data_IF_850686587538
#
_entry.id   IF_850686587538
#
_cell.length_a   1.000
_cell.length_b   1.000
_cell.length_c   1.000
_cell.angle_alpha   90.00
_cell.angle_beta   90.00
_cell.angle_gamma   90.00
#
_symmetry.space_group_name_H-M   'P 1'
#
loop_
_entity.id
_entity.type
_entity.pdbx_description
1 polymer ?
#
# COMPACT_ATOMS: atom_id res chain seq x y z
N UNK A 1 5.02 13.28 -59.11
CA UNK A 1 5.05 12.23 -60.59
C UNK A 1 6.52 13.17 -61.41
N UNK A 2 7.81 13.08 -60.66
CA UNK A 2 8.50 13.89 -61.89
C UNK A 2 10.15 12.93 -61.34
N UNK A 3 10.35 11.85 -62.01
CA UNK A 3 11.91 11.23 -61.88
C UNK A 3 13.32 11.67 -62.32
N UNK A 4 14.28 11.82 -62.43
CA UNK A 4 15.57 11.88 -63.15
C UNK A 4 16.26 11.39 -62.43
N UNK A 5 17.46 10.72 -62.63
CA UNK A 5 18.32 10.12 -62.22
C UNK A 5 19.87 10.29 -62.88
N UNK A 6 20.71 10.66 -62.26
CA UNK A 6 22.35 10.48 -62.95
C UNK A 6 23.34 10.47 -61.74
N UNK A 7 24.02 9.67 -61.09
CA UNK A 7 24.83 8.77 -61.75
C UNK A 7 26.39 9.14 -61.70
N UNK A 8 27.89 8.54 -61.35
CA UNK A 8 29.03 9.01 -61.87
C UNK A 8 29.78 8.78 -60.35
N UNK A 9 31.00 8.81 -60.28
CA UNK A 9 31.91 7.24 -60.66
C UNK A 9 33.49 7.69 -59.84
N UNK A 10 33.64 6.72 -58.50
CA UNK A 10 35.18 6.25 -58.84
C UNK A 10 36.42 7.06 -58.23
N UNK A 11 37.15 6.71 -57.56
CA UNK A 11 38.45 6.53 -58.01
C UNK A 11 39.74 7.89 -56.92
N UNK A 12 40.12 7.78 -56.44
CA UNK A 12 41.20 8.53 -55.72
C UNK A 12 41.74 8.11 -54.60
N UNK A 13 42.96 7.05 -54.64
CA UNK A 13 43.88 6.57 -53.83
C UNK A 13 45.12 8.14 -53.53
N UNK A 14 45.23 8.07 -52.48
CA UNK A 14 46.83 8.39 -52.44
C UNK A 14 46.97 8.26 -50.72
N UNK A 15 48.32 8.32 -50.26
CA UNK A 15 48.93 8.53 -48.87
C UNK A 15 49.64 9.17 -48.03
N UNK A 16 49.81 8.85 -46.67
CA UNK A 16 50.64 9.44 -45.72
C UNK A 16 50.96 10.97 -45.51
N UNK A 17 50.56 11.32 -44.17
CA UNK A 17 51.52 11.86 -43.33
C UNK A 17 50.74 12.13 -42.25
N UNK A 18 51.34 11.64 -41.10
CA UNK A 18 50.98 11.50 -39.38
C UNK A 18 50.78 12.94 -38.53
N UNK A 19 50.79 12.42 -37.47
CA UNK A 19 51.25 12.97 -36.00
C UNK A 19 49.93 12.75 -35.35
N UNK A 20 49.79 11.84 -34.41
CA UNK A 20 50.18 11.88 -32.82
C UNK A 20 49.82 12.84 -31.51
N UNK A 21 49.04 11.87 -30.91
CA UNK A 21 48.35 12.68 -29.52
C UNK A 21 47.72 13.87 -29.40
N UNK A 22 46.40 13.19 -29.22
CA UNK A 22 46.02 12.88 -27.64
C UNK A 22 44.76 12.56 -27.38
N UNK A 23 45.19 11.41 -26.26
CA UNK A 23 43.99 10.48 -25.55
C UNK A 23 42.80 11.67 -25.47
N UNK A 24 41.43 11.53 -25.43
CA UNK A 24 40.23 11.68 -24.26
C UNK A 24 39.83 10.51 -23.56
N UNK A 25 40.28 10.41 -22.58
CA UNK A 25 39.83 9.49 -21.60
C UNK A 25 38.39 10.15 -21.24
N UNK A 26 37.40 9.36 -21.75
CA UNK A 26 35.72 9.33 -21.20
C UNK A 26 35.85 9.10 -19.43
N UNK A 27 35.66 9.74 -19.31
CA UNK A 27 35.32 9.90 -17.41
C UNK A 27 33.96 8.97 -17.47
N UNK A 28 34.26 7.62 -17.26
CA UNK A 28 33.07 6.60 -16.80
C UNK A 28 32.51 6.96 -15.71
N UNK A 29 31.14 8.14 -15.94
CA UNK A 29 30.21 8.60 -15.08
C UNK A 29 29.56 7.55 -14.23
N UNK A 30 30.41 7.18 -13.01
CA UNK A 30 29.87 6.39 -12.10
C UNK A 30 28.07 6.19 -11.88
N UNK A 31 27.61 5.39 -12.13
CA UNK A 31 26.60 4.52 -11.75
C UNK A 31 26.65 4.90 -9.95
N UNK A 32 25.86 5.96 -9.47
CA UNK A 32 25.49 6.37 -8.28
C UNK A 32 23.58 6.25 -8.45
N UNK A 33 23.49 5.01 -8.32
CA UNK A 33 22.30 5.00 -8.04
C UNK A 33 21.97 4.90 -6.23
N UNK A 34 20.89 5.13 -5.81
CA UNK A 34 20.65 5.08 -4.28
C UNK A 34 20.39 3.98 -4.12
N UNK A 35 21.15 2.52 -3.56
CA UNK A 35 21.11 1.38 -3.23
C UNK A 35 19.64 1.33 -2.66
N UNK A 36 19.26 0.59 -2.83
CA UNK A 36 17.92 -0.59 -2.26
C UNK A 36 18.07 -0.51 -1.15
N UNK A 37 17.85 0.68 -0.55
CA UNK A 37 17.82 0.06 1.46
C UNK A 37 17.31 -1.04 1.68
N UNK A 38 17.83 -1.82 2.63
CA UNK A 38 17.79 -2.98 3.10
C UNK A 38 16.42 -2.67 4.21
N UNK A 39 15.51 -3.58 4.35
CA UNK A 39 14.34 -3.93 5.22
C UNK A 39 15.58 -3.23 6.50
N UNK A 40 15.00 -2.53 7.41
CA UNK A 40 15.58 -2.05 8.63
C UNK A 40 15.22 -3.39 9.58
N UNK A 41 16.48 -4.17 9.85
CA UNK A 41 16.12 -4.96 11.68
C UNK A 41 15.75 -4.38 12.26
N UNK A 42 14.68 -5.09 13.04
CA UNK A 42 14.01 -4.98 14.10
C UNK A 42 14.17 -3.64 15.04
N UNK A 43 13.90 -2.62 14.75
CA UNK A 43 14.07 -1.61 15.08
C UNK A 43 13.27 -1.07 16.30
N UNK A 44 13.75 -0.55 17.40
CA UNK A 44 13.42 -0.33 18.59
C UNK A 44 11.54 0.12 18.57
N UNK A 45 10.70 -0.25 19.49
CA UNK A 45 9.31 -0.08 19.27
C UNK A 45 9.52 1.72 18.86
N UNK A 46 9.36 2.17 17.90
CA UNK A 46 8.55 3.77 17.66
C UNK A 46 7.99 4.12 18.50
N UNK A 47 8.29 4.96 19.27
CA UNK A 47 7.81 5.77 20.16
C UNK A 47 6.86 6.98 19.70
N UNK A 48 6.02 7.61 20.64
CA UNK A 48 5.16 8.94 20.06
C UNK A 48 5.83 10.10 19.32
N UNK A 49 6.59 10.22 19.80
CA UNK A 49 7.41 11.44 19.18
C UNK A 49 8.43 11.09 18.17
N UNK A 50 8.65 10.34 17.45
CA UNK A 50 9.40 9.45 16.46
C UNK A 50 8.37 9.14 16.13
N UNK A 51 7.31 8.74 16.02
CA UNK A 51 5.89 8.89 15.02
C UNK A 51 5.72 9.46 14.55
N UNK A 52 5.23 10.98 15.31
CA UNK A 52 5.23 11.94 14.81
C UNK A 52 6.30 12.30 13.58
N UNK A 53 7.45 12.39 13.78
CA UNK A 53 8.41 13.58 13.31
C UNK A 53 8.00 12.47 11.93
N UNK A 54 8.13 11.11 11.71
CA UNK A 54 8.42 10.44 10.39
C UNK A 54 6.84 10.38 9.86
N UNK A 55 5.71 10.58 10.46
CA UNK A 55 4.65 10.32 9.70
C UNK A 55 4.41 11.57 9.25
N UNK A 56 5.03 13.23 9.69
CA UNK A 56 4.61 14.29 9.09
C UNK A 56 5.27 14.32 7.90
N UNK A 57 6.74 13.56 7.82
CA UNK A 57 7.23 13.27 6.38
C UNK A 57 7.13 12.18 5.67
N UNK A 58 5.76 11.45 6.09
CA UNK A 58 5.30 11.18 4.83
C UNK A 58 4.93 9.30 5.22
N UNK A 59 5.85 9.02 6.22
CA UNK A 59 6.13 7.59 6.09
C UNK A 59 5.09 6.71 6.74
N UNK A 60 4.28 5.88 6.07
CA UNK A 60 2.80 4.95 5.68
C UNK A 60 2.87 4.38 7.34
N UNK A 61 3.95 3.67 7.77
CA UNK A 61 3.84 2.87 8.67
C UNK A 61 4.30 4.31 10.30
N UNK A 62 4.44 4.63 10.02
CA UNK A 62 4.84 6.15 10.93
C UNK A 62 3.46 6.72 11.00
N UNK A 63 2.32 7.20 10.36
CA UNK A 63 1.27 7.50 10.17
C UNK A 63 0.27 6.51 10.98
N UNK A 64 0.58 5.02 10.11
CA UNK A 64 -0.36 4.11 11.41
C UNK A 64 -0.36 3.88 12.71
N UNK A 65 1.32 3.98 13.08
CA UNK A 65 2.00 4.09 14.51
C UNK A 65 1.45 5.13 15.77
N UNK A 66 1.09 6.77 14.54
CA UNK A 66 0.86 7.81 15.51
C UNK A 66 -0.59 7.44 15.41
N UNK A 67 -1.47 7.14 14.26
CA UNK A 67 -3.12 7.02 14.55
C UNK A 67 -3.07 5.98 15.88
N UNK A 68 -2.40 4.58 15.92
CA UNK A 68 -2.83 4.04 17.22
C UNK A 68 -2.19 4.48 18.35
N UNK A 69 -1.54 5.26 18.83
CA UNK A 69 -0.91 6.78 19.94
C UNK A 69 -2.02 7.12 19.72
N UNK A 70 -2.67 7.34 19.31
CA UNK A 70 -3.75 8.44 19.88
C UNK A 70 -4.98 8.03 19.73
N UNK A 71 -5.64 6.58 19.39
CA UNK A 71 -6.82 6.02 19.66
C UNK A 71 -6.62 5.15 21.07
N UNK A 72 -5.52 4.42 21.31
CA UNK A 72 -5.04 3.96 22.72
C UNK A 72 -4.83 5.07 23.57
N UNK A 73 -4.59 6.32 23.49
CA UNK A 73 -4.84 7.24 24.41
C UNK A 73 -3.46 7.67 25.01
N UNK A 74 -2.24 7.83 24.32
CA UNK A 74 -1.12 7.56 24.86
C UNK A 74 -0.24 8.60 23.54
N UNK A 75 0.05 9.71 24.36
CA UNK A 75 -0.06 10.21 25.97
C UNK A 75 -1.65 10.28 26.13
N UNK A 76 -2.53 11.40 25.07
CA UNK A 76 -3.84 11.39 25.35
C UNK A 76 -4.53 10.65 24.57
N UNK A 77 -5.83 10.22 24.74
CA UNK A 77 -6.67 9.86 23.57
C UNK A 77 -7.40 10.98 22.75
N UNK A 78 -7.10 10.72 21.46
CA UNK A 78 -8.03 11.76 20.35
C UNK A 78 -8.86 10.70 19.13
N UNK A 79 -9.68 10.58 19.35
CA UNK A 79 -9.99 9.77 18.03
C UNK A 79 -10.18 10.32 16.41
N UNK A 80 -10.03 11.63 16.63
CA UNK A 80 -10.22 12.92 15.61
C UNK A 80 -8.40 12.65 14.69
N UNK A 81 -7.63 12.54 15.66
CA UNK A 81 -6.31 12.50 15.42
C UNK A 81 -5.80 11.04 14.77
N UNK A 82 -6.72 10.17 15.41
CA UNK A 82 -6.73 8.23 15.05
C UNK A 82 -7.20 8.58 13.76
N UNK A 83 -8.52 9.09 13.35
CA UNK A 83 -8.99 9.23 11.88
C UNK A 83 -8.50 9.55 11.18
N UNK A 84 -7.65 11.06 10.99
CA UNK A 84 -7.05 11.27 10.83
C UNK A 84 -5.37 11.28 10.02
N UNK A 85 -4.87 10.07 10.49
CA UNK A 85 -3.79 9.50 10.18
C UNK A 85 -3.98 8.24 9.69
N UNK A 86 -4.99 7.53 10.16
CA UNK A 86 -5.31 6.40 9.32
C UNK A 86 -6.15 6.80 7.78
N UNK A 87 -6.99 7.55 7.94
CA UNK A 87 -6.99 8.27 6.59
C UNK A 87 -6.04 8.57 5.63
N UNK A 88 -4.57 8.78 5.83
CA UNK A 88 -3.68 9.05 5.34
C UNK A 88 -2.93 7.78 4.55
N UNK A 89 -3.24 7.14 5.93
CA UNK A 89 -2.25 5.81 5.55
C UNK A 89 -3.02 4.91 4.32
N UNK A 90 -4.64 4.96 4.69
CA UNK A 90 -5.46 4.30 3.86
C UNK A 90 -5.92 4.75 2.78
N UNK A 91 -5.62 5.98 1.92
CA UNK A 91 -5.67 6.73 1.04
C UNK A 91 -4.74 6.31 0.03
N UNK A 92 -3.13 5.73 0.51
CA UNK A 92 -2.40 5.13 -0.01
C UNK A 92 -1.89 3.68 0.04
N UNK A 93 -3.40 2.96 0.45
CA UNK A 93 -3.72 1.40 0.12
C UNK A 93 -3.19 0.98 1.32
N UNK A 94 -3.06 1.45 2.65
CA UNK A 94 -2.24 0.55 4.06
C UNK A 94 -4.16 -0.03 4.08
N UNK A 95 -3.62 -1.79 4.32
CA UNK A 95 -4.64 -2.59 4.54
C UNK A 95 -5.08 -2.25 5.99
N UNK A 96 -4.17 -2.24 7.21
CA UNK A 96 -4.14 -2.35 8.13
C UNK A 96 -4.63 -1.02 8.81
N UNK A 97 -4.52 0.28 7.99
CA UNK A 97 -4.79 1.50 8.35
C UNK A 97 -6.49 1.58 8.12
N UNK A 98 -7.10 1.03 7.07
CA UNK A 98 -8.47 0.63 6.43
C UNK A 98 -9.15 -0.11 7.40
N UNK A 99 -8.54 -1.05 8.05
CA UNK A 99 -8.89 -2.01 9.01
C UNK A 99 -9.53 -1.58 10.34
N UNK A 100 -8.75 -0.39 10.62
CA UNK A 100 -8.63 0.37 11.96
C UNK A 100 -9.75 1.41 11.50
N UNK A 101 -9.83 2.34 10.60
CA UNK A 101 -11.07 3.35 9.89
C UNK A 101 -12.52 2.78 10.02
N UNK A 102 -12.75 1.20 9.48
CA UNK A 102 -13.44 0.64 9.70
C UNK A 102 -14.26 0.40 11.13
N UNK A 103 -13.33 0.02 11.60
CA UNK A 103 -13.16 -0.20 13.17
C UNK A 103 -13.85 0.74 13.90
N UNK A 104 -13.03 2.23 14.01
CA UNK A 104 -13.63 3.37 14.19
C UNK A 104 -14.94 4.00 13.70
N UNK A 105 -15.66 3.60 12.95
CA UNK A 105 -16.26 3.80 11.99
C UNK A 105 -17.91 3.18 12.25
N UNK A 106 -17.10 2.06 13.05
CA UNK A 106 -18.86 0.69 13.46
C UNK A 106 -18.87 1.69 14.37
N UNK A 107 -18.30 2.88 15.32
CA UNK A 107 -19.09 2.93 16.42
C UNK A 107 -18.93 2.44 17.79
N UNK A 108 -18.12 1.56 17.95
CA UNK A 108 -17.85 0.29 19.21
C UNK A 108 -17.01 1.28 19.87
N UNK A 109 -16.16 1.93 19.36
CA UNK A 109 -14.87 2.94 19.95
C UNK A 109 -15.62 4.30 20.66
N UNK A 110 -16.39 4.70 20.16
CA UNK A 110 -17.11 6.11 20.60
C UNK A 110 -18.44 5.84 19.45
N UNK A 111 -19.73 5.89 19.75
CA UNK A 111 -20.78 6.04 18.65
C UNK A 111 -21.05 7.53 18.28
N UNK A 112 -20.26 8.26 18.38
CA UNK A 112 -20.30 9.65 17.91
C UNK A 112 -19.37 9.57 16.64
N UNK A 113 -18.69 8.40 16.50
CA UNK A 113 -17.40 8.12 15.16
C UNK A 113 -18.32 6.82 14.11
N UNK A 114 -19.81 7.10 14.93
CA UNK A 114 -20.27 5.94 13.69
C UNK A 114 -20.56 6.32 12.58
N UNK A 115 -20.28 5.71 11.36
CA UNK A 115 -20.78 5.99 9.72
C UNK A 115 -20.17 4.93 9.33
N UNK A 116 -21.69 4.27 8.57
CA UNK A 116 -21.62 2.64 8.21
C UNK A 116 -21.47 2.67 6.38
N UNK A 117 -21.31 4.01 6.11
CA UNK A 117 -20.88 3.46 4.73
C UNK A 117 -19.24 4.19 4.50
N UNK A 118 -18.90 4.77 5.41
CA UNK A 118 -16.95 4.73 5.06
C UNK A 118 -16.84 3.62 6.26
N UNK A 119 -17.49 2.50 7.66
CA UNK A 119 -17.14 1.32 7.32
C UNK A 119 -16.75 0.55 6.39
N UNK A 120 -18.05 0.30 5.55
CA UNK A 120 -17.81 -0.77 4.24
C UNK A 120 -17.16 -0.16 3.41
N UNK A 121 -16.82 0.57 3.19
CA UNK A 121 -15.65 1.58 2.07
C UNK A 121 -14.74 0.99 2.70
N UNK A 122 -14.06 1.16 3.54
CA UNK A 122 -12.67 1.16 4.54
C UNK A 122 -12.56 -0.69 4.77
N UNK A 123 -13.43 -1.73 5.30
CA UNK A 123 -13.48 -2.97 4.86
C UNK A 123 -13.16 -3.65 3.70
N UNK A 124 -13.58 -2.68 2.60
CA UNK A 124 -13.75 -3.45 1.34
C UNK A 124 -12.50 -3.03 0.73
N UNK A 125 -11.50 -1.91 1.00
CA UNK A 125 -10.55 -1.53 0.46
C UNK A 125 -9.39 -2.57 1.33
N UNK A 126 -9.70 -3.09 2.73
CA UNK A 126 -8.93 -3.83 3.07
C UNK A 126 -8.80 -4.75 2.90
N UNK A 127 -9.98 -5.29 3.01
CA UNK A 127 -9.91 -6.97 2.26
C UNK A 127 -9.31 -7.08 1.03
N UNK A 128 -9.60 -5.79 -0.19
CA UNK A 128 -8.83 -5.71 -1.31
C UNK A 128 -7.23 -5.85 -1.07
N UNK A 129 -6.59 -5.21 -0.04
CA UNK A 129 -5.49 -4.94 0.69
C UNK A 129 -5.05 -6.60 1.33
N UNK A 130 -5.68 -7.18 0.59
CA UNK A 130 -5.65 -8.63 2.12
C UNK A 130 -5.46 -8.75 3.53
N UNK A 131 -6.45 -7.93 3.82
CA UNK A 131 -6.03 -7.77 5.41
C UNK A 131 -7.41 -9.07 5.68
N UNK A 132 -6.96 -10.30 6.43
CA UNK A 132 -7.68 -11.44 6.37
C UNK A 132 -8.82 -10.76 7.64
N UNK A 133 -8.54 -9.86 8.80
CA UNK A 133 -9.90 -9.67 9.39
C UNK A 133 -10.68 -8.72 8.59
N UNK A 134 -10.78 -7.99 7.86
CA UNK A 134 -11.66 -7.30 6.93
C UNK A 134 -12.22 -8.43 6.39
N UNK A 135 -11.14 -9.22 5.64
CA UNK A 135 -12.04 -10.19 4.60
C UNK A 135 -12.82 -11.09 5.05
N UNK A 136 -12.55 -11.63 6.64
CA UNK A 136 -13.77 -12.15 7.96
C UNK A 136 -15.11 -11.30 8.12
N UNK A 137 -14.58 -10.50 8.37
CA UNK A 137 -15.84 -9.56 8.69
C UNK A 137 -17.01 -9.22 7.30
N UNK A 138 -16.13 -8.72 6.65
CA UNK A 138 -17.35 -8.56 5.20
C UNK A 138 -17.98 -10.15 4.68
N UNK A 139 -16.98 -11.35 5.10
CA UNK A 139 -17.87 -12.32 4.65
C UNK A 139 -19.04 -12.68 5.67
N UNK A 140 -18.47 -12.52 7.10
CA UNK A 140 -20.08 -12.19 8.04
C UNK A 140 -21.39 -11.22 7.31
N UNK A 141 -21.18 -9.96 6.68
CA UNK A 141 -22.22 -9.14 6.70
C UNK A 141 -22.47 -9.77 5.18
N UNK A 142 -21.61 -10.64 4.45
CA UNK A 142 -22.28 -11.14 3.37
C UNK A 142 -23.37 -12.49 3.33
N UNK A 143 -22.83 -12.66 4.96
CA UNK A 143 -23.37 -14.24 5.03
C UNK A 143 -25.11 -14.08 4.94
N UNK A 144 -24.97 -12.74 6.41
CA UNK A 144 -26.24 -12.78 7.02
C UNK A 144 -27.27 -11.39 6.54
N UNK A 145 -26.39 -10.70 5.47
CA UNK A 145 -26.95 -9.38 4.65
C UNK A 145 -27.26 -8.06 5.41
N UNK A 146 -25.63 -7.94 5.75
CA UNK A 146 -26.28 -6.74 6.95
C UNK A 146 -25.41 -5.52 6.49
N UNK A 147 -25.73 -4.04 7.04
CA UNK A 147 -24.90 -2.93 6.80
C UNK A 147 -25.40 -2.28 5.95
N UNK A 148 -26.49 -2.40 4.70
CA UNK A 148 -26.81 -2.66 3.53
C UNK A 148 -26.21 -3.68 2.15
N UNK A 149 -25.35 -4.90 2.71
CA UNK A 149 -24.96 -5.36 1.91
C UNK A 149 -25.98 -6.52 1.56
N UNK A 150 -26.60 -6.60 -0.13
CA UNK A 150 -26.90 -8.36 -0.22
C UNK A 150 -26.26 -9.34 0.56
N UNK A 151 -27.43 -10.82 0.83
CA UNK A 151 -26.77 -11.59 1.42
C UNK A 151 -26.39 -12.30 0.33
N UNK A 152 -25.02 -12.83 0.52
CA UNK A 152 -24.86 -13.35 -0.76
C UNK A 152 -23.64 -14.52 0.02
N UNK A 153 -24.13 -15.66 -0.07
CA UNK A 153 -23.08 -16.96 1.15
C UNK A 153 -22.00 -17.40 -0.49
N UNK A 154 -21.52 -17.55 -1.62
CA UNK A 154 -21.11 -17.61 -2.53
C UNK A 154 -19.79 -16.72 -2.31
N UNK A 155 -19.74 -15.15 -2.10
CA UNK A 155 -18.94 -14.11 -1.76
C UNK A 155 -18.49 -13.87 -0.44
N UNK A 156 -19.28 -14.80 0.40
CA UNK A 156 -19.40 -14.76 2.13
C UNK A 156 -18.20 -16.49 2.10
N UNK A 157 -18.25 -17.41 1.43
CA UNK A 157 -17.19 -18.34 1.38
C UNK A 157 -16.23 -18.17 0.71
N UNK A 158 -16.07 -17.30 -0.32
CA UNK A 158 -14.74 -16.62 -1.00
C UNK A 158 -14.31 -15.77 0.22
N UNK A 159 -14.73 -14.55 0.86
CA UNK A 159 -13.75 -14.02 1.57
C UNK A 159 -13.33 -14.93 2.88
N UNK A 160 -14.01 -15.94 3.51
CA UNK A 160 -13.72 -16.77 4.30
C UNK A 160 -12.42 -17.86 3.82
N UNK A 161 -12.49 -18.32 2.88
CA UNK A 161 -11.39 -18.95 2.16
C UNK A 161 -9.75 -18.32 2.14
N UNK A 162 -10.45 -16.69 1.33
CA UNK A 162 -8.94 -15.90 1.15
C UNK A 162 -8.75 -15.50 2.88
N UNK A 163 -9.35 -15.67 3.83
CA UNK A 163 -8.86 -15.39 5.06
C UNK A 163 -8.55 -16.88 5.61
N UNK A 164 -8.78 -17.69 5.47
CA UNK A 164 -8.57 -18.72 6.12
C UNK A 164 -7.22 -19.48 5.35
N UNK A 165 -6.58 -18.70 4.47
CA UNK A 165 -5.42 -18.88 3.06
C UNK A 165 -4.37 -18.66 3.99
N UNK A 166 -4.84 -17.15 4.52
CA UNK A 166 -3.83 -16.17 5.82
C UNK A 166 -3.78 -17.12 7.06
N UNK A 167 -4.42 -18.11 7.44
CA UNK A 167 -4.30 -18.94 8.50
C UNK A 167 -5.14 -17.59 9.93
N UNK A 168 -6.36 -17.20 8.72
CA UNK A 168 -7.49 -16.41 9.85
C UNK A 168 -8.01 -17.50 10.69
N UNK A 169 -7.56 -17.92 12.07
CA UNK A 169 -8.22 -18.65 12.36
C UNK A 169 -10.28 -18.65 12.51
N UNK A 170 -10.61 -17.72 13.08
CA UNK A 170 -12.11 -17.67 13.05
C UNK A 170 -12.63 -18.09 11.38
N UNK A 171 -12.18 -17.34 10.29
CA UNK A 171 -12.73 -18.16 9.28
C UNK A 171 -12.42 -19.29 8.44
N UNK A 172 -11.05 -20.26 9.14
CA UNK A 172 -11.21 -21.37 9.02
C UNK A 172 -12.74 -22.13 9.93
N UNK A 173 -12.53 -21.98 10.60
CA UNK A 173 -13.63 -22.64 11.40
C UNK A 173 -15.39 -22.16 10.96
N UNK A 174 -14.77 -20.89 10.15
CA UNK A 174 -16.49 -20.68 9.80
C UNK A 174 -16.64 -21.65 8.26
N UNK A 175 -15.34 -22.26 8.10
CA UNK A 175 -15.54 -22.44 6.42
C UNK A 175 -15.64 -23.98 6.91
N UNK A 176 -15.07 -24.76 7.74
CA UNK A 176 -15.79 -26.09 8.59
C UNK A 176 -17.21 -26.30 9.28
N UNK A 177 -17.86 -25.67 9.28
CA UNK A 177 -19.17 -25.23 9.79
C UNK A 177 -20.18 -24.52 8.45
N UNK A 178 -19.40 -24.17 7.20
CA UNK A 178 -20.10 -23.47 6.22
C UNK A 178 -21.75 -24.92 6.06
N UNK A 179 -22.95 -23.60 5.87
CA UNK A 179 -23.72 -24.65 5.74
C UNK A 179 -23.90 -25.18 3.99
#
# INVERSE_FOLDING_TARGET
MFIKKLAGSLFGLLLLSGCVQQGAEIPEAATDQPSKAASPTAQAPMDFNTAKVMAERGDIEAQVKLANFYFMGKPRKDLKQAEYWWKMAADRGHPEAAVNLAFLYSGQADPAMANEADMIKYLNQSAAGGNPMAQHMLGNFYMDGMHGLPRDTFQAKRLYQSACDKKFESSCQRLSTFP
#
